data_IF_610483795391
#
_entry.id   IF_610483795391
#
_cell.length_a   1.000
_cell.length_b   1.000
_cell.length_c   1.000
_cell.angle_alpha   90.00
_cell.angle_beta   90.00
_cell.angle_gamma   90.00
#
_symmetry.space_group_name_H-M   'P 1'
#
loop_
_entity.id
_entity.type
_entity.pdbx_description
1 polymer ?
#
# COMPACT_ATOMS: atom_id res chain seq x y z
N UNK A 1 -15.23 32.52 24.70
CA UNK A 1 -15.53 31.86 23.52
C UNK A 1 -16.57 30.64 24.02
N UNK A 2 -17.77 30.89 24.76
CA UNK A 2 -18.37 29.89 25.44
C UNK A 2 -19.71 29.22 24.47
N UNK A 3 -20.10 28.17 24.87
CA UNK A 3 -21.27 27.39 24.69
C UNK A 3 -21.84 26.89 26.14
N UNK A 4 -22.88 27.28 26.52
CA UNK A 4 -24.27 27.44 26.20
C UNK A 4 -25.11 25.79 27.13
N UNK A 5 -25.64 26.32 28.25
CA UNK A 5 -26.46 25.77 29.05
C UNK A 5 -27.96 25.85 28.39
N UNK A 6 -28.84 24.53 28.10
CA UNK A 6 -30.18 24.92 27.44
C UNK A 6 -30.77 23.99 28.46
N UNK A 7 -31.94 24.35 29.27
CA UNK A 7 -33.19 23.35 29.78
C UNK A 7 -34.49 23.83 29.54
N UNK A 8 -35.08 23.64 29.69
CA UNK A 8 -36.87 23.17 29.80
C UNK A 8 -37.50 22.16 28.98
N UNK A 9 -38.58 21.63 29.06
CA UNK A 9 -39.32 21.32 30.39
C UNK A 9 -40.03 19.82 30.42
N UNK A 10 -40.51 19.35 31.20
CA UNK A 10 -41.21 17.98 30.99
C UNK A 10 -42.81 17.50 30.82
N UNK A 11 -43.12 16.73 30.51
CA UNK A 11 -44.15 15.97 30.40
C UNK A 11 -44.61 15.52 28.46
N UNK A 12 -44.65 14.85 28.38
CA UNK A 12 -46.12 14.14 28.08
C UNK A 12 -45.54 12.63 27.39
N UNK A 13 -46.67 11.56 28.25
CA UNK A 13 -46.59 10.09 28.01
C UNK A 13 -47.47 9.78 26.06
N UNK A 14 -46.62 8.99 25.13
CA UNK A 14 -46.95 8.67 23.60
C UNK A 14 -46.10 8.02 23.09
N UNK A 15 -46.27 6.80 23.01
CA UNK A 15 -45.92 5.83 21.89
C UNK A 15 -44.32 5.64 21.52
N UNK A 16 -43.17 4.70 22.31
CA UNK A 16 -42.24 4.37 21.80
C UNK A 16 -42.27 4.06 20.10
N UNK A 17 -42.13 5.07 19.00
CA UNK A 17 -41.80 4.31 17.81
C UNK A 17 -40.06 3.89 17.61
N UNK A 18 -40.17 2.72 17.58
CA UNK A 18 -38.42 2.21 17.52
C UNK A 18 -38.14 2.86 15.90
N UNK A 19 -37.43 3.81 15.98
CA UNK A 19 -36.47 4.00 15.38
C UNK A 19 -35.22 3.28 14.77
N UNK A 20 -35.65 2.43 14.26
CA UNK A 20 -34.00 1.99 13.56
C UNK A 20 -33.13 2.69 12.97
N UNK A 21 -32.15 3.26 13.56
CA UNK A 21 -31.28 4.03 13.30
C UNK A 21 -30.36 2.94 12.42
N UNK A 22 -30.43 2.95 11.08
CA UNK A 22 -29.53 2.59 10.47
C UNK A 22 -28.38 2.61 10.73
N UNK A 23 -27.30 1.76 11.34
CA UNK A 23 -25.86 1.83 11.12
C UNK A 23 -25.18 2.90 10.02
N UNK A 24 -25.22 4.32 10.06
CA UNK A 24 -24.26 5.04 9.21
C UNK A 24 -22.82 3.85 8.87
N UNK A 25 -23.06 3.60 7.99
CA UNK A 25 -21.70 2.85 7.80
C UNK A 25 -20.75 4.11 7.39
N UNK A 26 -19.63 3.81 7.69
CA UNK A 26 -18.79 4.63 7.56
C UNK A 26 -18.76 5.30 5.72
N UNK A 27 -18.79 6.76 5.30
CA UNK A 27 -18.35 6.39 3.62
C UNK A 27 -17.40 5.78 3.17
N UNK A 28 -17.08 5.10 2.56
CA UNK A 28 -15.92 4.74 2.08
C UNK A 28 -15.19 5.88 1.67
N UNK A 29 -14.27 6.13 1.76
CA UNK A 29 -13.34 7.35 0.89
C UNK A 29 -13.69 7.33 -0.44
N UNK A 30 -13.17 8.67 -0.84
CA UNK A 30 -13.59 8.85 -2.38
C UNK A 30 -12.69 8.01 -2.70
N UNK A 31 -12.38 7.69 -4.15
CA UNK A 31 -11.25 6.54 -4.85
C UNK A 31 -10.45 8.08 -5.35
N UNK A 32 -9.33 7.74 -5.34
CA UNK A 32 -8.55 8.90 -5.47
C UNK A 32 -7.25 8.44 -6.68
N UNK A 33 -6.64 8.94 -7.44
CA UNK A 33 -5.72 8.49 -8.22
C UNK A 33 -4.72 9.54 -9.41
N UNK A 34 -3.28 8.81 -9.37
CA UNK A 34 -2.76 9.57 -10.05
C UNK A 34 -1.98 9.20 -11.08
N UNK A 35 -1.53 9.83 -11.91
CA UNK A 35 -1.12 9.07 -13.44
C UNK A 35 0.58 9.74 -14.07
N UNK A 36 1.41 8.86 -14.70
CA UNK A 36 2.63 9.27 -15.69
C UNK A 36 2.22 9.25 -16.90
N UNK A 37 3.34 9.20 -17.67
CA UNK A 37 3.33 8.93 -19.18
C UNK A 37 2.90 7.58 -19.23
N UNK A 38 2.87 6.05 -18.60
CA UNK A 38 3.02 4.90 -18.79
C UNK A 38 2.11 4.22 -17.56
N UNK A 39 2.04 4.75 -16.26
CA UNK A 39 1.11 3.89 -15.36
C UNK A 39 -0.12 4.81 -14.57
N UNK A 40 -0.92 3.96 -14.29
CA UNK A 40 -2.33 5.16 -13.79
C UNK A 40 -1.82 3.91 -12.27
N UNK A 41 -2.14 4.87 -10.90
CA UNK A 41 -2.28 4.03 -9.76
C UNK A 41 -3.66 4.84 -9.21
N UNK A 42 -4.13 3.38 -8.68
CA UNK A 42 -5.34 4.10 -8.01
C UNK A 42 -6.12 3.53 -6.37
N UNK A 43 -6.05 4.45 -5.68
CA UNK A 43 -6.87 3.77 -4.40
C UNK A 43 -7.98 3.18 -3.99
N UNK A 44 -8.41 1.96 -3.78
CA UNK A 44 -10.16 1.66 -3.94
C UNK A 44 -10.35 1.53 -2.75
N UNK A 45 -10.84 2.39 -1.59
CA UNK A 45 -11.64 2.46 0.00
C UNK A 45 -12.01 1.44 -0.16
N UNK A 46 -13.50 0.63 -0.54
CA UNK A 46 -13.55 -0.59 -0.42
C UNK A 46 -12.67 -1.67 0.22
N UNK A 47 -11.45 -2.03 -0.27
CA UNK A 47 -10.48 -2.76 -0.52
C UNK A 47 -9.43 -2.61 0.78
N UNK A 48 -9.11 -1.66 0.75
CA UNK A 48 -8.05 -0.90 1.49
C UNK A 48 -6.60 -0.92 0.55
N UNK A 49 -6.75 -1.32 -0.80
CA UNK A 49 -5.94 -1.60 -1.85
C UNK A 49 -5.66 -0.51 -2.65
N UNK A 50 -4.47 -0.62 -3.82
CA UNK A 50 -4.19 0.03 -4.96
C UNK A 50 -4.39 -0.98 -6.31
N UNK A 51 -4.43 -0.10 -7.03
CA UNK A 51 -4.87 -0.99 -8.21
C UNK A 51 -3.58 -0.33 -9.56
N UNK A 52 -2.98 -0.66 -10.07
CA UNK A 52 -1.46 -0.70 -11.32
C UNK A 52 -2.39 -1.15 -12.61
N UNK A 53 -2.32 -0.18 -13.54
CA UNK A 53 -2.78 -0.31 -14.77
C UNK A 53 -1.44 0.39 -15.52
N UNK A 54 -0.96 -0.38 -16.76
CA UNK A 54 -0.54 0.05 -17.46
C UNK A 54 -1.12 0.68 -18.73
N UNK A 55 -0.56 2.00 -18.63
CA UNK A 55 -1.81 2.90 -19.75
C UNK A 55 -1.39 2.77 -21.25
N UNK A 56 -0.02 2.13 -21.33
CA UNK A 56 -0.40 1.56 -23.01
C UNK A 56 -0.90 0.76 -23.69
N UNK A 57 -1.42 -0.55 -22.60
CA UNK A 57 -2.34 -1.57 -22.88
C UNK A 57 -3.22 -1.86 -21.90
N UNK A 58 -3.74 -0.51 -21.52
CA UNK A 58 -4.59 -0.40 -20.27
C UNK A 58 -5.00 -1.28 -19.51
N UNK A 59 -4.27 -2.20 -19.77
CA UNK A 59 -4.10 -3.66 -18.65
C UNK A 59 -3.65 -3.55 -16.89
N UNK A 60 -4.52 -3.99 -15.96
CA UNK A 60 -4.67 -3.89 -15.00
C UNK A 60 -3.37 -5.39 -14.51
N UNK A 61 -2.18 -4.79 -14.11
CA UNK A 61 -1.35 -5.84 -13.61
C UNK A 61 -1.44 -6.16 -12.52
N UNK A 62 -1.88 -5.19 -11.14
CA UNK A 62 -1.84 -5.86 -9.90
C UNK A 62 -3.29 -4.95 -9.25
N UNK A 63 -3.53 -5.44 -8.94
CA UNK A 63 -5.52 -5.75 -8.47
C UNK A 63 -5.33 -5.59 -6.76
N UNK A 64 -4.57 -5.86 -6.25
CA UNK A 64 -4.65 -6.06 -4.98
C UNK A 64 -3.43 -5.65 -3.70
N UNK A 65 -2.75 -4.06 -4.43
CA UNK A 65 -1.53 -3.72 -3.75
C UNK A 65 -1.83 -3.26 -2.95
N UNK A 66 -1.43 -3.69 -1.28
CA UNK A 66 -1.22 -3.13 -0.11
C UNK A 66 -0.30 -2.57 0.43
N UNK A 67 -0.31 -1.97 1.36
CA UNK A 67 1.09 -1.18 1.53
C UNK A 67 0.85 -1.27 3.44
N UNK A 68 1.59 -1.17 4.24
CA UNK A 68 2.07 -1.34 5.63
C UNK A 68 1.56 -0.02 5.98
N UNK A 69 0.61 0.00 6.83
CA UNK A 69 -0.40 0.56 7.78
C UNK A 69 -1.13 1.84 7.10
N UNK A 70 -1.65 1.55 5.79
CA UNK A 70 -2.69 1.85 4.88
C UNK A 70 -4.27 1.82 4.99
N UNK A 71 -4.40 0.12 5.74
CA UNK A 71 -5.54 -0.15 6.07
C UNK A 71 -6.61 0.71 7.10
N UNK A 72 -7.92 0.80 6.54
CA UNK A 72 -8.63 1.95 7.28
C UNK A 72 -8.18 3.38 6.95
N UNK A 73 -7.39 3.81 6.24
CA UNK A 73 -6.87 5.31 6.25
C UNK A 73 -7.27 6.07 5.08
N UNK A 74 -7.45 7.46 5.45
CA UNK A 74 -7.80 8.35 4.54
C UNK A 74 -6.84 8.66 3.69
N UNK A 75 -7.25 8.38 1.71
CA UNK A 75 -6.23 8.93 1.31
C UNK A 75 -6.47 10.16 0.57
N UNK A 76 -4.91 10.78 0.38
CA UNK A 76 -5.37 11.81 -0.28
C UNK A 76 -4.33 11.98 -1.71
N UNK A 77 -4.16 13.44 -2.75
CA UNK A 77 -2.79 13.45 -3.46
C UNK A 77 -1.97 14.57 -2.81
N UNK A 78 -0.66 14.26 -2.94
CA UNK A 78 0.18 15.20 -2.72
C UNK A 78 1.06 15.32 -3.59
N UNK A 79 1.43 16.91 -3.82
CA UNK A 79 2.94 16.86 -4.88
C UNK A 79 3.82 16.93 -3.94
N UNK A 80 5.19 16.02 -4.69
CA UNK A 80 6.40 16.25 -3.98
C UNK A 80 7.27 16.69 -4.94
N UNK A 81 8.29 17.70 -4.19
CA UNK A 81 8.59 18.41 -4.43
C UNK A 81 10.47 17.71 -5.49
N UNK A 82 10.82 18.35 -5.95
CA UNK A 82 12.13 18.43 -7.24
C UNK A 82 12.82 17.64 -6.14
N UNK A 83 13.41 16.49 -6.35
CA UNK A 83 14.48 15.25 -6.11
C UNK A 83 14.93 14.69 -7.35
N UNK A 84 16.29 13.92 -6.90
CA UNK A 84 17.08 13.12 -7.48
C UNK A 84 16.15 12.56 -9.11
N UNK A 85 14.77 12.14 -8.40
CA UNK A 85 14.12 11.29 -9.44
C UNK A 85 13.13 12.51 -10.37
N UNK A 86 13.30 13.86 -10.41
CA UNK A 86 12.40 15.16 -10.20
C UNK A 86 11.19 15.00 -9.31
N UNK A 87 10.38 16.40 -9.89
CA UNK A 87 9.05 16.40 -9.15
C UNK A 87 7.85 15.06 -9.22
N UNK A 88 7.65 15.03 -8.06
CA UNK A 88 6.08 13.89 -8.74
C UNK A 88 4.86 14.55 -8.12
N UNK A 89 4.01 12.81 -8.22
CA UNK A 89 2.99 13.05 -7.61
C UNK A 89 2.75 11.73 -6.72
N UNK A 90 2.12 11.87 -5.41
CA UNK A 90 1.91 10.79 -4.63
C UNK A 90 0.27 10.55 -4.03
N UNK A 91 -0.31 9.63 -3.81
CA UNK A 91 -0.91 9.16 -3.30
C UNK A 91 -0.39 8.91 -1.60
N UNK A 92 -0.65 9.77 -0.93
CA UNK A 92 -0.56 9.05 0.89
C UNK A 92 -2.00 8.41 1.13
N UNK A 93 -1.83 7.43 2.18
CA UNK A 93 -3.01 7.21 2.82
C UNK A 93 -2.32 7.23 4.53
N UNK A 94 -2.95 7.84 5.32
CA UNK A 94 -3.01 8.18 6.62
C UNK A 94 -3.82 7.58 7.53
N UNK A 95 -3.56 6.69 8.62
CA UNK A 95 -4.11 6.63 9.48
C UNK A 95 -4.38 7.71 10.85
N UNK A 96 -5.54 7.57 11.60
CA UNK A 96 -5.40 8.71 12.89
C UNK A 96 -3.99 8.57 13.81
N UNK A 97 -3.38 7.77 13.73
CA UNK A 97 -2.23 7.45 14.51
C UNK A 97 -1.01 8.14 13.95
N UNK A 98 -1.18 8.26 12.71
CA UNK A 98 0.13 8.97 11.56
C UNK A 98 0.47 7.57 10.54
N UNK A 99 0.18 6.51 11.02
CA UNK A 99 0.92 5.19 10.21
C UNK A 99 0.10 5.37 8.90
N UNK A 100 1.31 4.91 7.81
CA UNK A 100 0.38 4.84 6.57
C UNK A 100 1.43 4.51 5.13
N UNK A 101 0.62 4.94 4.41
CA UNK A 101 1.39 4.18 2.98
C UNK A 101 1.80 5.67 2.29
N UNK A 102 2.78 5.80 1.40
CA UNK A 102 2.64 6.31 -0.23
C UNK A 102 2.88 6.01 -1.04
N UNK A 103 2.54 5.94 -2.44
CA UNK A 103 2.44 5.43 -3.01
C UNK A 103 2.73 6.74 -4.45
N UNK A 104 4.14 6.55 -5.26
CA UNK A 104 4.29 8.05 -5.49
C UNK A 104 4.58 7.14 -7.34
N UNK A 105 4.55 8.25 -8.21
CA UNK A 105 4.67 8.29 -9.60
C UNK A 105 5.43 9.45 -9.74
N UNK A 106 6.72 9.55 -10.53
CA UNK A 106 7.14 10.42 -11.31
C UNK A 106 7.00 10.52 -13.04
N UNK A 107 7.13 11.64 -13.44
CA UNK A 107 6.54 11.80 -15.09
C UNK A 107 7.12 10.47 -15.80
N UNK A 108 8.62 10.94 -15.97
CA UNK A 108 9.74 9.95 -16.45
C UNK A 108 10.08 8.70 -16.01
N UNK A 109 9.43 7.80 -15.63
CA UNK A 109 9.56 6.70 -14.63
C UNK A 109 8.67 5.64 -14.98
N UNK A 110 8.93 4.40 -15.14
CA UNK A 110 8.02 3.27 -15.29
C UNK A 110 7.82 2.65 -14.55
N UNK A 111 8.08 2.93 -13.30
CA UNK A 111 8.29 2.62 -11.75
C UNK A 111 6.84 3.57 -11.18
N UNK A 112 6.35 2.54 -10.16
CA UNK A 112 6.15 2.90 -8.97
C UNK A 112 6.47 3.17 -7.55
N UNK A 113 6.58 3.57 -6.86
CA UNK A 113 7.65 3.93 -5.79
C UNK A 113 6.66 3.76 -4.47
N UNK A 114 7.29 2.63 -3.42
CA UNK A 114 6.12 2.19 -2.34
C UNK A 114 7.12 2.61 -1.11
N UNK A 115 6.50 3.63 -0.01
CA UNK A 115 6.59 3.93 1.53
C UNK A 115 5.99 3.19 2.26
N UNK A 116 6.54 3.18 3.00
CA UNK A 116 5.46 2.37 4.41
C UNK A 116 5.83 3.79 5.40
N UNK A 117 5.13 4.47 6.16
CA UNK A 117 5.18 5.20 7.23
C UNK A 117 4.66 4.89 8.69
N UNK A 118 6.12 4.84 9.58
CA UNK A 118 5.55 3.77 11.02
C UNK A 118 5.53 4.56 11.43
N UNK A 119 4.30 4.81 12.46
CA UNK A 119 3.74 5.15 13.52
C UNK A 119 3.99 4.75 15.04
N UNK A 120 4.48 5.46 15.91
CA UNK A 120 4.36 4.56 17.37
C UNK A 120 3.38 5.63 18.37
N UNK A 121 2.08 5.67 18.04
CA UNK A 121 1.06 7.00 19.09
C UNK A 121 1.20 6.71 21.04
N UNK A 122 2.23 5.00 21.38
CA UNK A 122 2.11 4.88 22.54
C UNK A 122 3.04 5.56 23.12
N UNK A 123 2.90 5.37 24.48
CA UNK A 123 3.64 6.03 25.37
C UNK A 123 4.89 5.60 25.66
N UNK A 124 5.48 3.98 25.13
CA UNK A 124 6.65 3.40 25.12
C UNK A 124 6.97 2.89 23.83
N UNK A 125 8.17 2.47 24.22
CA UNK A 125 8.86 2.61 22.77
C UNK A 125 8.21 1.28 22.05
N UNK A 126 8.20 1.22 20.96
CA UNK A 126 7.97 -0.08 19.84
C UNK A 126 8.70 0.04 19.30
N UNK A 127 9.35 -1.53 19.15
CA UNK A 127 10.21 -2.41 18.46
C UNK A 127 9.68 -2.68 16.92
N UNK A 128 9.90 -2.72 15.84
CA UNK A 128 9.52 -3.57 14.86
C UNK A 128 10.72 -3.77 14.63
N UNK A 129 10.47 -5.52 13.98
CA UNK A 129 11.42 -6.51 13.61
C UNK A 129 11.41 -6.55 11.92
N UNK A 130 10.58 -6.40 11.61
CA UNK A 130 10.09 -6.58 9.90
C UNK A 130 8.73 -5.93 9.60
N UNK A 131 9.02 -5.25 8.74
CA UNK A 131 7.32 -4.50 7.94
C UNK A 131 7.19 -4.90 6.55
N UNK A 132 5.92 -5.19 6.60
CA UNK A 132 5.84 -5.78 5.43
C UNK A 132 4.96 -4.59 4.60
N UNK A 133 6.56 -4.20 3.45
CA UNK A 133 5.88 -2.59 2.75
C UNK A 133 5.24 -3.20 1.85
N UNK A 134 4.65 -3.90 1.22
CA UNK A 134 4.38 -4.14 0.16
C UNK A 134 3.45 -5.21 0.14
N UNK A 135 2.22 -5.48 -0.21
CA UNK A 135 2.07 -7.04 -0.81
C UNK A 135 0.65 -6.69 -2.08
N UNK A 136 1.49 -7.36 -3.50
CA UNK A 136 0.47 -7.32 -4.49
C UNK A 136 0.58 -8.70 -5.34
N UNK A 137 -1.26 -8.67 -5.91
CA UNK A 137 -1.66 -9.73 -6.62
C UNK A 137 -1.26 -8.87 -7.53
N UNK A 138 -0.69 -10.04 -8.65
CA UNK A 138 -0.43 -9.38 -9.92
C UNK A 138 -1.14 -10.32 -11.30
N UNK A 139 -1.93 -9.58 -11.92
CA UNK A 139 -2.40 -10.14 -13.46
C UNK A 139 -1.19 -10.27 -14.59
N UNK A 140 -0.88 -10.93 -14.43
CA UNK A 140 0.15 -11.18 -15.87
C UNK A 140 -0.47 -11.54 -16.89
N UNK A 141 -1.86 -11.98 -17.00
CA UNK A 141 -2.41 -12.90 -18.41
C UNK A 141 -2.40 -13.85 -18.68
N UNK A 142 -1.45 -14.50 -17.45
CA UNK A 142 -0.99 -15.77 -17.72
C UNK A 142 -1.41 -16.85 -16.44
N UNK A 143 -1.75 -18.06 -15.96
CA UNK A 143 -1.81 -18.73 -15.39
C UNK A 143 -0.35 -18.81 -14.49
N UNK A 144 0.27 -19.01 -13.16
CA UNK A 144 0.91 -18.75 -11.95
C UNK A 144 2.15 -19.61 -12.26
N UNK A 145 1.55 -21.10 -12.83
CA UNK A 145 2.61 -22.64 -13.25
C UNK A 145 3.15 -21.86 -14.44
N UNK A 146 3.22 -20.90 -15.66
CA UNK A 146 3.16 -20.87 -16.41
C UNK A 146 4.37 -19.37 -16.49
N UNK A 147 4.40 -18.75 -15.53
CA UNK A 147 5.22 -17.27 -15.27
C UNK A 147 6.66 -18.49 -14.57
N UNK A 148 7.77 -17.44 -14.63
CA UNK A 148 8.99 -17.56 -13.59
C UNK A 148 9.34 -16.73 -13.06
N UNK A 149 9.88 -16.74 -12.24
CA UNK A 149 10.39 -15.66 -10.82
C UNK A 149 12.13 -15.66 -11.63
N UNK A 150 12.41 -14.40 -11.38
CA UNK A 150 14.31 -14.72 -11.63
C UNK A 150 14.99 -13.34 -10.47
N UNK A 151 15.33 -13.63 -9.77
CA UNK A 151 16.31 -13.15 -8.52
C UNK A 151 17.43 -13.84 -7.91
N UNK A 152 17.68 -13.21 -7.28
CA UNK A 152 19.61 -13.40 -6.74
C UNK A 152 19.61 -15.26 -6.22
N UNK A 153 18.92 -15.82 -6.52
CA UNK A 153 17.93 -17.02 -6.04
C UNK A 153 18.41 -18.07 -7.90
N UNK A 154 18.43 -17.01 -8.45
CA UNK A 154 18.45 -17.75 -10.49
C UNK A 154 16.80 -17.93 -10.73
N UNK A 155 16.82 -18.44 -11.59
CA UNK A 155 15.20 -18.62 -11.99
C UNK A 155 14.63 -20.02 -11.77
N UNK A 156 13.32 -19.46 -11.11
CA UNK A 156 12.78 -20.39 -10.19
C UNK A 156 11.16 -20.15 -11.02
N UNK A 157 10.59 -21.20 -10.54
CA UNK A 157 8.95 -21.08 -10.14
C UNK A 157 8.38 -19.91 -9.48
N UNK A 158 7.54 -19.32 -9.72
CA UNK A 158 7.26 -18.64 -8.72
C UNK A 158 6.83 -18.65 -7.28
N UNK A 159 6.51 -19.75 -7.31
CA UNK A 159 6.49 -20.27 -5.56
C UNK A 159 7.58 -21.04 -5.15
N UNK A 160 8.68 -21.36 -5.89
CA UNK A 160 9.68 -21.63 -5.50
C UNK A 160 10.87 -20.95 -5.45
N UNK A 161 10.66 -19.83 -5.49
CA UNK A 161 11.54 -18.30 -4.97
C UNK A 161 11.89 -18.31 -3.52
N UNK A 162 13.07 -18.50 -2.83
CA UNK A 162 13.21 -18.02 -0.97
C UNK A 162 13.60 -16.89 -1.13
N UNK A 163 13.33 -16.08 -1.67
CA UNK A 163 13.78 -14.24 -1.53
C UNK A 163 15.04 -13.57 -2.37
N UNK A 164 14.61 -12.67 -2.72
CA UNK A 164 15.83 -11.90 -3.34
C UNK A 164 16.17 -10.21 -2.69
N UNK A 165 17.32 -10.25 -2.69
CA UNK A 165 17.72 -8.81 -1.60
C UNK A 165 18.11 -7.92 -2.90
N UNK A 166 17.84 -7.71 -3.83
CA UNK A 166 18.83 -6.81 -4.69
C UNK A 166 17.20 -6.66 -6.08
N UNK A 167 16.77 -7.66 -6.68
CA UNK A 167 15.32 -7.25 -7.33
C UNK A 167 15.11 -8.75 -7.79
N UNK A 168 13.37 -8.71 -7.76
CA UNK A 168 12.60 -9.86 -8.21
C UNK A 168 11.82 -9.73 -9.42
N UNK A 169 12.20 -10.45 -10.49
CA UNK A 169 11.46 -10.15 -11.75
C UNK A 169 9.84 -11.49 -11.69
N UNK A 170 8.74 -11.12 -12.27
CA UNK A 170 8.03 -12.53 -12.15
C UNK A 170 7.46 -11.90 -13.97
N UNK A 171 7.34 -12.98 -14.57
CA UNK A 171 7.88 -12.69 -16.07
C UNK A 171 7.17 -14.19 -16.94
N UNK A 172 6.59 -13.81 -17.77
CA UNK A 172 6.16 -15.07 -19.17
C UNK A 172 7.38 -14.99 -19.81
N UNK A 173 8.29 -16.65 -19.59
CA UNK A 173 9.17 -16.69 -20.10
C UNK A 173 9.50 -16.59 -21.79
N UNK A 174 8.05 -16.43 -22.68
CA UNK A 174 8.05 -16.84 -23.65
C UNK A 174 7.85 -15.23 -24.16
N UNK A 175 6.86 -14.57 -24.02
CA UNK A 175 6.93 -13.01 -23.95
C UNK A 175 7.80 -12.04 -23.52
N UNK A 176 8.25 -12.63 -22.01
CA UNK A 176 8.76 -11.12 -21.51
C UNK A 176 8.27 -10.35 -20.55
N UNK A 177 7.05 -10.72 -21.10
CA UNK A 177 6.33 -9.40 -20.07
C UNK A 177 5.82 -9.85 -19.23
N UNK A 178 5.97 -9.01 -18.04
CA UNK A 178 5.84 -9.26 -16.29
C UNK A 178 6.31 -7.80 -15.65
N UNK A 179 6.35 -7.97 -14.72
CA UNK A 179 6.78 -7.35 -13.42
C UNK A 179 8.28 -6.98 -12.91
N UNK A 180 9.20 -6.32 -12.91
CA UNK A 180 10.16 -6.22 -11.81
C UNK A 180 9.64 -5.07 -10.47
N UNK A 181 10.61 -5.91 -9.81
CA UNK A 181 10.50 -5.34 -8.02
C UNK A 181 12.10 -5.01 -7.13
N UNK A 182 12.67 -3.81 -7.18
CA UNK A 182 13.66 -3.75 -6.06
C UNK A 182 13.69 -2.73 -5.35
N UNK A 183 14.50 -3.05 -4.54
CA UNK A 183 14.59 -1.63 -3.43
C UNK A 183 15.72 -0.56 -3.78
N UNK A 184 15.19 0.41 -3.88
CA UNK A 184 16.33 1.74 -4.45
C UNK A 184 16.86 2.08 -3.22
N UNK A 185 16.86 2.26 -2.08
CA UNK A 185 17.84 2.22 -1.03
C UNK A 185 17.92 1.00 -0.05
N UNK A 186 18.64 1.14 1.15
CA UNK A 186 19.19 -0.04 1.86
C UNK A 186 19.11 0.95 3.33
N UNK A 187 18.23 1.54 3.79
CA UNK A 187 18.90 1.77 5.17
C UNK A 187 18.31 1.50 6.31
N UNK A 188 18.76 1.15 7.62
CA UNK A 188 18.78 0.60 8.42
C UNK A 188 18.00 -0.65 8.70
N UNK A 189 17.75 -1.03 7.85
CA UNK A 189 17.48 -2.40 7.91
C UNK A 189 17.35 -3.12 6.10
N UNK A 190 17.51 -4.56 6.04
CA UNK A 190 17.29 -5.21 4.77
C UNK A 190 16.07 -5.29 4.32
N UNK A 191 15.96 -5.26 2.66
CA UNK A 191 14.68 -5.24 1.94
C UNK A 191 15.17 -6.60 1.37
N UNK A 192 13.92 -7.41 1.31
CA UNK A 192 13.71 -8.62 0.26
C UNK A 192 12.60 -9.25 -0.30
N UNK A 193 12.90 -9.43 -1.51
CA UNK A 193 11.43 -9.83 -2.24
C UNK A 193 11.22 -10.96 -2.56
N UNK A 194 10.01 -11.42 -2.24
CA UNK A 194 9.44 -12.86 -2.19
C UNK A 194 8.46 -12.98 -3.50
N UNK A 195 8.14 -14.03 -3.71
CA UNK A 195 6.72 -14.64 -4.40
C UNK A 195 6.43 -16.00 -4.48
N UNK A 196 5.25 -16.19 -4.27
CA UNK A 196 4.40 -17.00 -4.08
C UNK A 196 3.14 -17.14 -5.26
N UNK A 197 2.67 -18.24 -4.60
CA UNK A 197 1.35 -18.21 -5.56
C UNK A 197 -0.24 -18.39 -4.70
N UNK A 198 -1.05 -17.48 -5.13
CA UNK A 198 -2.32 -17.61 -3.88
C UNK A 198 -3.53 -18.06 -4.39
N UNK A 199 -4.06 -18.76 -4.10
CA UNK A 199 -5.56 -19.01 -5.36
C UNK A 199 -5.51 -18.56 -6.99
N UNK A 200 -3.92 -19.42 -7.08
CA UNK A 200 -3.81 -19.36 -8.73
C UNK A 200 -3.35 -18.24 -8.68
N UNK A 201 -3.16 -17.15 -7.98
CA UNK A 201 -2.80 -15.37 -8.32
C UNK A 201 -0.83 -15.81 -7.72
N UNK A 202 -0.22 -15.08 -8.47
CA UNK A 202 1.18 -14.80 -8.25
C UNK A 202 0.94 -13.39 -7.25
N UNK A 203 1.42 -13.57 -6.39
CA UNK A 203 1.65 -12.69 -5.15
C UNK A 203 3.42 -12.44 -5.04
N UNK A 204 3.51 -10.89 -4.95
CA UNK A 204 4.77 -10.10 -4.86
C UNK A 204 4.67 -9.64 -3.44
N UNK A 205 5.84 -9.53 -2.98
CA UNK A 205 5.87 -9.10 -1.51
C UNK A 205 7.06 -8.63 -0.76
N UNK A 206 7.47 -7.50 -0.51
CA UNK A 206 8.61 -6.78 -0.22
C UNK A 206 9.11 -6.39 1.56
N UNK A 207 8.93 -7.10 2.21
CA UNK A 207 9.06 -6.62 4.08
C UNK A 207 10.69 -5.81 3.68
N UNK A 208 11.04 -5.32 4.68
CA UNK A 208 11.95 -4.99 5.47
C UNK A 208 12.18 -5.71 6.33
N UNK A 209 13.12 -6.25 6.58
CA UNK A 209 13.99 -6.89 7.91
C UNK A 209 14.92 -5.42 8.86
N UNK A 210 14.62 -4.73 10.03
CA UNK A 210 15.09 -4.18 10.52
C UNK A 210 15.93 -4.88 11.73
N UNK A 211 15.02 -5.86 11.65
CA UNK A 211 16.00 -6.73 13.16
C UNK A 211 15.38 -5.91 14.84
N UNK A 212 15.77 -4.54 15.02
CA UNK A 212 15.46 -3.68 15.80
C UNK A 212 15.08 -2.49 15.70
N UNK A 213 14.54 -2.07 14.94
CA UNK A 213 14.17 -0.69 14.47
C UNK A 213 13.09 -0.10 15.50
N UNK A 214 13.84 1.04 16.40
CA UNK A 214 13.01 1.63 17.42
C UNK A 214 12.49 2.38 17.06
N UNK A 215 11.14 2.82 17.54
CA UNK A 215 10.48 4.22 17.24
C UNK A 215 10.34 4.69 18.83
N UNK A 216 10.92 5.63 19.36
CA UNK A 216 9.96 6.52 20.52
C UNK A 216 8.89 6.84 20.25
N UNK A 217 8.10 6.81 21.78
CA UNK A 217 6.91 7.44 22.06
C UNK A 217 6.26 8.32 21.26
N UNK A 218 5.41 8.46 20.62
CA UNK A 218 4.77 9.61 19.86
C UNK A 218 5.64 10.30 18.52
N UNK A 219 6.72 9.17 17.97
CA UNK A 219 7.26 9.70 16.60
C UNK A 219 6.72 8.39 15.71
N UNK A 220 7.11 8.94 14.44
CA UNK A 220 7.05 8.50 13.51
C UNK A 220 8.49 8.40 12.32
N UNK A 221 8.47 7.21 11.55
CA UNK A 221 9.54 7.22 10.92
C UNK A 221 8.90 6.28 9.64
N UNK A 222 9.60 6.89 8.43
CA UNK A 222 9.49 6.29 7.04
C UNK A 222 10.11 4.61 6.98
N UNK A 223 9.87 4.28 6.08
CA UNK A 223 10.75 2.58 5.91
C UNK A 223 12.07 2.83 5.03
#
# INVERSE_FOLDING_TARGET
>A
MVPRCLLLPARWLGAAALLLLSPVSPVAGTPVAIENAVLRVAWQPEGDTFTLVHKPTGRLFASSLTVAGSAGGMARIVALPAGPLGAGQAIEVRQSDSSGGRVTLYPDQPFVFVQALLSNPTAETRRFNTVPVVRAGLDLGRPADSLKALGTAGLTAVDGHSGSYVFLAIADPGSRAGVVSAWLTHDRGCGVLFSSVTNGVPILRAPIDYGRLLVSAGQSTES
#
